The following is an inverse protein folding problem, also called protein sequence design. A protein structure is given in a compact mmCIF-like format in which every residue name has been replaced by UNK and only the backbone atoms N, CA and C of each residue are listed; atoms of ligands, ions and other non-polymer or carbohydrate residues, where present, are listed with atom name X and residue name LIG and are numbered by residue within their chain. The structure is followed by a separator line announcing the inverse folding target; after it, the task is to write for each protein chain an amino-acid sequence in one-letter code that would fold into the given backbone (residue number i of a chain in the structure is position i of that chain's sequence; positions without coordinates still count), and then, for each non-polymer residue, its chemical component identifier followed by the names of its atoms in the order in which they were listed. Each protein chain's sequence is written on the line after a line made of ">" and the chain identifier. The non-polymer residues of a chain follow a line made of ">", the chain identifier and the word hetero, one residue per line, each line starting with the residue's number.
data_IF_801988207271
#
_entry.id   IF_801988207271
#
_cell.length_a   1.000
_cell.length_b   1.000
_cell.length_c   1.000
_cell.angle_alpha   90.00
_cell.angle_beta   90.00
_cell.angle_gamma   90.00
#
_symmetry.space_group_name_H-M   'P 1'
#
loop_
_entity.id
_entity.type
_entity.pdbx_description
1 polymer ?
#
# COMPACT_ATOMS: atom_id res chain seq x y z
N UNK A 1 -53.23 19.94 66.72
CA UNK A 1 -51.69 19.28 66.50
C UNK A 1 -51.17 19.94 65.07
N UNK A 2 -49.89 20.98 65.71
CA UNK A 2 -48.86 21.64 64.61
C UNK A 2 -47.72 21.63 65.15
N UNK A 3 -47.30 20.24 64.45
CA UNK A 3 -45.66 21.01 64.66
C UNK A 3 -45.22 21.87 63.78
N UNK A 4 -45.32 22.95 64.69
CA UNK A 4 -44.10 24.01 64.22
C UNK A 4 -42.53 23.54 64.07
N UNK A 5 -42.22 23.49 62.91
CA UNK A 5 -40.98 22.98 62.33
C UNK A 5 -40.15 24.44 62.88
N UNK A 6 -38.74 24.21 63.98
CA UNK A 6 -38.00 25.23 63.59
C UNK A 6 -36.89 25.37 62.96
N UNK A 7 -36.75 26.07 61.85
CA UNK A 7 -36.02 26.71 60.96
C UNK A 7 -34.80 27.08 61.91
N UNK A 8 -34.17 26.27 61.94
CA UNK A 8 -32.85 26.48 61.99
C UNK A 8 -32.23 27.72 60.85
N UNK A 9 -31.67 28.88 61.17
CA UNK A 9 -30.72 29.61 60.07
C UNK A 9 -29.79 29.20 60.32
N UNK A 10 -28.98 29.02 58.92
CA UNK A 10 -27.45 28.95 58.84
C UNK A 10 -26.46 30.18 59.72
N UNK A 11 -25.57 29.79 60.24
CA UNK A 11 -25.04 31.39 60.49
C UNK A 11 -24.21 32.04 59.05
N UNK A 12 -23.62 33.04 58.98
CA UNK A 12 -22.94 33.87 58.12
C UNK A 12 -21.63 33.47 58.26
N UNK A 13 -21.20 33.13 59.23
CA UNK A 13 -19.66 32.96 59.60
C UNK A 13 -19.75 30.94 59.11
N UNK A 14 -20.88 30.09 59.25
CA UNK A 14 -20.92 28.94 58.76
C UNK A 14 -20.87 28.65 57.14
N UNK A 15 -21.85 29.72 56.83
CA UNK A 15 -21.30 29.87 55.18
C UNK A 15 -19.93 30.32 54.65
N UNK A 16 -19.39 31.28 55.02
CA UNK A 16 -18.31 31.13 54.79
C UNK A 16 -17.27 29.98 54.72
N UNK A 17 -17.08 29.31 55.86
CA UNK A 17 -16.14 28.50 55.92
C UNK A 17 -16.74 27.16 55.10
N UNK A 18 -17.72 26.87 54.81
CA UNK A 18 -18.34 25.98 54.02
C UNK A 18 -17.72 26.92 51.95
N UNK A 19 -17.97 27.76 52.24
CA UNK A 19 -17.48 28.08 50.66
C UNK A 19 -15.95 28.12 50.19
N UNK A 20 -15.48 28.34 51.49
CA UNK A 20 -13.99 28.51 51.80
C UNK A 20 -12.90 27.16 51.38
N UNK A 21 -13.72 26.01 52.40
CA UNK A 21 -13.44 24.64 52.42
C UNK A 21 -13.82 24.03 50.67
N UNK A 22 -14.66 24.45 50.50
CA UNK A 22 -15.48 23.89 48.72
C UNK A 22 -14.60 24.58 47.72
N UNK A 23 -14.13 25.52 48.22
CA UNK A 23 -12.95 26.12 47.24
C UNK A 23 -11.79 25.47 47.19
N UNK A 24 -11.38 25.25 48.24
CA UNK A 24 -9.89 24.62 48.62
C UNK A 24 -9.80 23.06 48.01
N UNK A 25 -11.29 22.16 48.62
CA UNK A 25 -11.31 21.01 48.09
C UNK A 25 -11.59 20.52 46.54
N UNK A 26 -12.42 21.76 46.24
CA UNK A 26 -12.75 22.01 44.90
C UNK A 26 -11.33 21.87 43.86
N UNK A 27 -10.29 22.70 44.05
CA UNK A 27 -9.08 23.15 43.47
C UNK A 27 -8.12 22.03 43.67
N UNK A 28 -8.33 21.31 44.73
CA UNK A 28 -7.14 19.64 44.91
C UNK A 28 -8.06 18.84 43.93
N UNK A 29 -9.13 18.52 44.08
CA UNK A 29 -10.15 17.48 43.22
C UNK A 29 -9.59 17.90 41.78
N UNK A 30 -9.75 19.30 41.48
CA UNK A 30 -9.54 19.19 39.54
C UNK A 30 -8.05 19.27 39.54
N UNK A 31 -6.98 19.09 40.54
CA UNK A 31 -5.41 18.77 39.93
C UNK A 31 -5.68 17.26 39.61
N UNK A 32 -5.88 16.60 40.43
CA UNK A 32 -6.41 15.05 40.76
C UNK A 32 -6.95 14.30 39.67
N UNK A 33 -7.87 15.14 39.10
CA UNK A 33 -8.86 14.86 37.75
C UNK A 33 -8.02 15.07 36.47
N UNK A 34 -7.19 15.85 36.54
CA UNK A 34 -6.54 16.48 34.94
C UNK A 34 -5.84 15.59 34.40
N UNK A 35 -4.80 14.87 35.38
CA UNK A 35 -3.67 13.83 35.23
C UNK A 35 -4.08 12.44 34.48
N UNK A 36 -5.10 11.88 34.94
CA UNK A 36 -6.12 10.81 34.17
C UNK A 36 -6.75 11.31 32.95
N UNK A 37 -7.14 12.53 32.77
CA UNK A 37 -7.82 13.24 31.96
C UNK A 37 -6.92 13.12 30.96
N UNK A 38 -6.09 14.01 30.76
CA UNK A 38 -4.77 14.25 29.92
C UNK A 38 -4.63 13.18 29.30
N UNK A 39 -3.74 11.67 30.20
CA UNK A 39 -3.36 10.18 30.21
C UNK A 39 -4.41 10.05 29.20
N UNK A 40 -6.02 9.95 29.50
CA UNK A 40 -6.76 9.30 28.49
C UNK A 40 -6.65 9.55 27.22
N UNK A 41 -6.64 10.81 26.72
CA UNK A 41 -6.56 11.78 25.72
C UNK A 41 -5.55 11.39 25.06
N UNK A 42 -4.41 11.26 26.29
CA UNK A 42 -3.02 10.68 25.31
C UNK A 42 -3.27 9.15 24.67
N UNK A 43 -3.87 8.38 25.47
CA UNK A 43 -3.97 6.97 25.12
C UNK A 43 -4.68 7.16 23.98
N UNK A 44 -5.93 7.51 23.69
CA UNK A 44 -6.24 7.59 22.48
C UNK A 44 -6.07 8.06 21.35
N UNK A 45 -5.09 9.02 21.56
CA UNK A 45 -4.56 9.55 20.71
C UNK A 45 -3.42 8.86 19.82
N UNK A 46 -2.89 8.00 20.77
CA UNK A 46 -1.67 6.87 20.40
C UNK A 46 -2.30 6.11 20.02
N UNK A 47 -2.99 5.39 20.09
CA UNK A 47 -4.01 4.26 19.34
C UNK A 47 -4.43 4.47 18.01
N UNK A 48 -4.92 5.94 17.64
CA UNK A 48 -5.26 6.53 16.92
C UNK A 48 -4.24 6.80 15.35
N UNK A 49 -3.08 6.98 16.10
CA UNK A 49 -1.92 7.20 15.19
C UNK A 49 -1.34 5.59 14.99
N UNK A 50 -1.13 4.98 15.87
CA UNK A 50 -0.73 3.39 15.68
C UNK A 50 -1.84 2.52 14.93
N UNK A 51 -2.77 2.74 14.51
CA UNK A 51 -3.70 2.29 13.82
C UNK A 51 -4.17 2.47 12.34
N UNK A 52 -3.60 4.06 12.16
CA UNK A 52 -3.00 4.77 10.96
C UNK A 52 -2.01 4.18 10.15
N UNK A 53 -0.95 4.07 11.06
CA UNK A 53 0.36 3.53 10.90
C UNK A 53 0.28 2.19 10.32
N UNK A 54 -0.38 1.62 11.02
CA UNK A 54 -0.67 -0.49 11.19
C UNK A 54 -1.54 -0.21 9.50
N UNK A 55 -2.32 0.28 9.39
CA UNK A 55 -3.26 -0.32 8.33
C UNK A 55 -2.59 0.54 7.20
N UNK A 56 -2.08 1.89 7.62
CA UNK A 56 -1.49 1.87 5.92
C UNK A 56 -0.27 0.95 5.67
N UNK A 57 0.67 0.60 6.70
CA UNK A 57 1.39 -0.35 6.60
C UNK A 57 1.28 -1.84 6.10
N UNK A 58 0.10 -2.20 6.43
CA UNK A 58 -0.66 -3.75 6.08
C UNK A 58 -1.14 -3.74 4.40
N UNK A 59 -1.90 -2.12 4.55
CA UNK A 59 -2.07 -1.85 2.85
C UNK A 59 -0.77 -1.85 1.96
N UNK A 60 0.24 -1.26 2.17
CA UNK A 60 1.55 -1.12 1.44
C UNK A 60 2.34 -2.80 0.99
N UNK A 61 2.16 -3.41 2.31
CA UNK A 61 2.56 -4.94 2.43
C UNK A 61 1.40 -5.60 1.27
N UNK A 62 0.12 -5.91 1.21
CA UNK A 62 -0.90 -6.48 0.40
C UNK A 62 -0.31 -6.43 -0.94
N UNK A 63 0.08 -4.54 -1.46
CA UNK A 63 0.20 -4.45 -3.09
C UNK A 63 1.58 -4.52 -2.93
N UNK A 64 2.36 -4.67 -2.47
CA UNK A 64 3.99 -4.86 -3.01
C UNK A 64 3.74 -6.47 -3.05
N UNK A 65 3.32 -7.33 -2.03
CA UNK A 65 3.19 -8.76 -2.44
C UNK A 65 2.96 -9.29 -4.49
N UNK A 66 2.00 -8.16 -4.56
CA UNK A 66 1.55 -8.61 -5.75
C UNK A 66 2.00 -7.66 -7.03
N UNK A 67 3.25 -7.49 -6.18
CA UNK A 67 4.75 -6.31 -7.59
C UNK A 67 4.89 -8.07 -8.52
N UNK A 68 4.98 -7.62 -9.83
CA UNK A 68 5.29 -7.69 -10.47
C UNK A 68 7.39 -8.49 -10.74
N UNK A 69 7.52 -9.68 -10.51
CA UNK A 69 8.63 -10.52 -10.27
C UNK A 69 9.69 -9.17 -11.16
N UNK A 70 10.67 -8.57 -10.04
CA UNK A 70 11.53 -7.54 -10.43
C UNK A 70 11.52 -6.21 -10.90
N UNK A 71 10.18 -6.00 -10.03
CA UNK A 71 9.84 -4.49 -11.04
C UNK A 71 9.69 -3.32 -9.97
N UNK A 72 9.67 -3.58 -8.33
CA UNK A 72 9.88 -3.17 -7.38
C UNK A 72 11.55 -2.42 -7.77
N UNK A 73 10.98 -0.55 -7.49
CA UNK A 73 12.14 0.06 -7.27
C UNK A 73 12.31 1.03 -6.26
N UNK A 74 13.26 1.69 -5.59
CA UNK A 74 13.13 2.84 -4.45
C UNK A 74 13.66 3.55 -4.74
N UNK A 75 13.61 5.04 -4.20
CA UNK A 75 14.08 6.49 -4.55
C UNK A 75 15.25 6.58 -4.34
N UNK A 76 15.53 7.10 -4.86
CA UNK A 76 17.37 7.25 -3.61
C UNK A 76 16.98 7.86 -2.56
N UNK A 77 16.22 8.82 -2.42
CA UNK A 77 15.44 9.66 -1.27
C UNK A 77 15.19 8.83 -0.17
N UNK A 78 14.64 7.60 -0.40
CA UNK A 78 13.58 6.47 0.03
C UNK A 78 12.48 6.66 0.42
N UNK A 79 12.03 7.91 -0.09
CA UNK A 79 10.90 8.86 -0.39
C UNK A 79 9.52 7.84 -1.02
N UNK A 80 9.95 7.36 -2.10
CA UNK A 80 8.30 6.67 -2.84
C UNK A 80 9.45 5.11 -3.27
N UNK A 81 8.22 4.48 -3.06
CA UNK A 81 8.08 3.07 -3.56
C UNK A 81 7.76 2.88 -4.79
N UNK A 82 7.67 2.30 -5.63
CA UNK A 82 7.39 2.00 -7.40
C UNK A 82 7.12 0.79 -7.55
N UNK A 83 6.07 0.22 -8.28
CA UNK A 83 6.24 -1.24 -8.48
C UNK A 83 5.22 -1.43 -9.95
N UNK A 84 5.53 -2.62 -10.41
CA UNK A 84 4.40 -2.82 -11.48
C UNK A 84 3.46 -4.04 -11.34
N UNK A 85 2.31 -3.56 -10.53
CA UNK A 85 1.28 -4.41 -10.11
C UNK A 85 0.67 -5.87 -10.76
N UNK A 86 0.41 -6.68 -10.23
CA UNK A 86 -0.14 -7.77 -10.65
C UNK A 86 -1.37 -7.87 -10.20
N UNK A 87 -2.48 -8.71 -11.52
CA UNK A 87 -3.33 -9.15 -10.81
C UNK A 87 -3.52 -10.31 -10.98
N UNK A 88 -3.33 -11.27 -11.90
CA UNK A 88 -3.51 -12.44 -11.64
C UNK A 88 -1.75 -13.12 -13.01
N UNK A 89 -2.04 -14.13 -13.53
CA UNK A 89 -0.99 -15.08 -13.82
C UNK A 89 -1.46 -16.65 -14.73
N UNK A 90 -0.50 -16.50 -15.38
CA UNK A 90 -1.01 -18.24 -16.28
C UNK A 90 0.47 -18.87 -16.02
N UNK A 91 0.47 -20.05 -17.43
CA UNK A 91 1.34 -20.61 -17.81
C UNK A 91 0.75 -20.67 -19.60
N UNK A 92 1.63 -20.26 -20.48
CA UNK A 92 1.36 -19.86 -22.07
C UNK A 92 1.83 -21.69 -22.38
N UNK A 93 0.84 -21.80 -23.09
CA UNK A 93 1.88 -23.03 -24.12
C UNK A 93 2.76 -22.49 -25.13
N UNK A 94 3.67 -23.81 -24.79
CA UNK A 94 5.03 -23.56 -25.45
C UNK A 94 5.40 -24.46 -26.40
N UNK A 95 4.34 -25.12 -26.89
CA UNK A 95 4.01 -25.44 -28.08
C UNK A 95 2.94 -26.04 -28.96
N UNK A 96 2.54 -25.64 -29.79
CA UNK A 96 1.11 -25.93 -30.11
C UNK A 96 1.68 -25.48 -32.02
N UNK A 97 0.54 -25.63 -33.14
CA UNK A 97 0.43 -25.83 -34.01
C UNK A 97 -0.35 -24.70 -34.91
N UNK A 98 -0.50 -23.56 -33.89
CA UNK A 98 -1.11 -22.05 -34.15
C UNK A 98 -2.24 -22.79 -34.51
N UNK A 99 -3.20 -23.25 -34.31
CA UNK A 99 -4.87 -23.43 -34.51
C UNK A 99 -5.08 -22.83 -32.92
N UNK A 100 -6.13 -22.22 -33.29
CA UNK A 100 -7.60 -21.90 -31.94
C UNK A 100 -7.53 -22.58 -31.24
N UNK A 101 -7.22 -22.60 -29.80
CA UNK A 101 -6.62 -23.58 -28.61
C UNK A 101 -5.41 -24.19 -28.58
N UNK A 102 -4.80 -24.35 -29.79
CA UNK A 102 -3.32 -24.88 -29.94
C UNK A 102 -2.45 -24.02 -29.73
N UNK A 103 -2.86 -22.59 -29.89
CA UNK A 103 -1.52 -21.74 -30.16
C UNK A 103 -0.23 -21.47 -28.95
N UNK A 104 0.53 -21.31 -29.58
CA UNK A 104 1.91 -21.28 -28.82
C UNK A 104 2.69 -19.85 -28.32
N UNK A 105 3.06 -19.45 -27.34
CA UNK A 105 4.18 -17.99 -27.41
C UNK A 105 5.12 -18.65 -28.53
N UNK A 106 5.40 -17.67 -29.44
CA UNK A 106 6.85 -17.82 -30.17
C UNK A 106 7.27 -16.50 -29.55
N UNK A 107 8.77 -16.79 -29.50
CA UNK A 107 9.85 -16.02 -29.06
C UNK A 107 10.65 -15.70 -30.39
N UNK A 108 10.38 -16.22 -31.57
CA UNK A 108 11.53 -15.76 -32.71
C UNK A 108 10.84 -14.90 -33.35
N UNK A 109 9.70 -14.30 -33.53
CA UNK A 109 8.88 -13.98 -34.75
C UNK A 109 8.15 -12.33 -33.38
N UNK A 110 7.52 -11.57 -33.86
CA UNK A 110 6.18 -10.94 -33.19
C UNK A 110 5.51 -11.67 -33.08
N UNK A 111 5.03 -12.04 -32.03
CA UNK A 111 3.43 -12.75 -31.98
C UNK A 111 2.33 -12.04 -31.41
N UNK A 112 1.09 -12.21 -31.78
CA UNK A 112 0.07 -11.61 -31.43
C UNK A 112 -1.22 -12.47 -30.13
N UNK A 113 -1.04 -13.47 -30.33
CA UNK A 113 -1.59 -14.25 -29.39
C UNK A 113 -0.83 -15.57 -28.87
N UNK A 114 -1.79 -16.20 -27.88
CA UNK A 114 -0.99 -17.22 -27.49
C UNK A 114 -1.98 -18.12 -26.61
N UNK A 115 -2.14 -19.44 -26.48
CA UNK A 115 -3.24 -20.09 -25.79
C UNK A 115 -2.94 -20.30 -24.12
N UNK A 116 -3.53 -20.25 -23.19
CA UNK A 116 -3.35 -20.67 -21.70
C UNK A 116 -3.36 -21.97 -21.40
N UNK A 117 -2.23 -22.62 -20.77
CA UNK A 117 -2.44 -23.80 -20.15
C UNK A 117 -3.43 -23.89 -18.78
N UNK A 118 -4.62 -24.02 -19.07
CA UNK A 118 -5.38 -24.16 -17.70
C UNK A 118 -6.80 -23.21 -17.73
N UNK A 119 -7.29 -23.12 -16.74
CA UNK A 119 -8.73 -22.13 -16.45
C UNK A 119 -8.75 -21.09 -17.35
N UNK A 120 -9.74 -20.56 -17.71
CA UNK A 120 -9.63 -19.07 -18.17
C UNK A 120 -9.49 -18.11 -17.45
N UNK A 121 -8.50 -16.86 -17.62
CA UNK A 121 -7.98 -16.17 -16.65
C UNK A 121 -8.83 -14.27 -17.29
N UNK A 122 -9.35 -14.15 -16.16
CA UNK A 122 -9.82 -13.13 -16.54
C UNK A 122 -9.12 -11.85 -16.53
N UNK A 123 -9.74 -11.32 -17.95
CA UNK A 123 -8.46 -9.95 -18.29
C UNK A 123 -9.56 -8.88 -18.42
N UNK A 124 -8.83 -7.37 -18.91
CA UNK A 124 -9.80 -6.14 -18.56
C UNK A 124 -9.36 -5.72 -19.62
N UNK A 125 -9.34 -4.47 -19.85
CA UNK A 125 -9.17 -3.83 -20.85
C UNK A 125 -7.94 -2.64 -20.43
N UNK A 126 -6.93 -2.66 -20.81
CA UNK A 126 -5.59 -1.62 -20.64
C UNK A 126 -4.73 -3.00 -19.38
N UNK A 127 -5.34 -3.83 -19.46
CA UNK A 127 -4.06 -5.07 -18.80
C UNK A 127 -2.70 -5.25 -19.76
N UNK A 128 -1.80 -5.69 -19.41
CA UNK A 128 -0.41 -6.33 -20.07
C UNK A 128 0.28 -7.48 -19.49
N UNK A 129 0.92 -8.07 -20.75
CA UNK A 129 1.09 -9.23 -20.10
C UNK A 129 2.63 -9.18 -20.26
N UNK A 130 3.36 -9.86 -18.69
CA UNK A 130 4.55 -9.82 -18.93
C UNK A 130 5.21 -10.75 -18.83
N UNK A 131 6.10 -11.45 -19.77
CA UNK A 131 6.81 -12.80 -19.92
C UNK A 131 8.29 -12.22 -19.16
N UNK A 132 8.64 -13.32 -18.18
CA UNK A 132 9.93 -13.63 -17.87
C UNK A 132 10.25 -12.13 -17.31
N UNK A 133 9.89 -10.97 -16.68
CA UNK A 133 10.63 -9.97 -16.17
C UNK A 133 12.09 -10.14 -15.26
N UNK A 134 13.28 -10.02 -15.59
CA UNK A 134 14.40 -10.20 -14.74
C UNK A 134 14.64 -8.77 -14.08
N UNK A 135 14.53 -7.68 -14.84
CA UNK A 135 14.93 -6.61 -14.38
C UNK A 135 16.11 -6.17 -14.32
N UNK A 136 16.84 -6.41 -16.01
CA UNK A 136 17.97 -6.30 -16.29
C UNK A 136 17.50 -5.89 -17.69
N UNK A 137 18.70 -5.18 -18.27
CA UNK A 137 18.74 -4.71 -19.60
C UNK A 137 18.68 -6.29 -20.66
N UNK A 138 17.53 -5.87 -21.79
CA UNK A 138 16.92 -6.65 -22.59
C UNK A 138 16.18 -7.88 -21.85
N UNK A 139 15.83 -7.54 -20.42
CA UNK A 139 14.61 -8.42 -20.06
C UNK A 139 14.12 -7.80 -18.90
N UNK A 140 13.74 -6.08 -19.05
CA UNK A 140 13.37 -5.23 -17.97
C UNK A 140 11.75 -4.88 -18.76
N UNK A 141 10.60 -4.73 -17.52
CA UNK A 141 9.56 -4.45 -17.54
C UNK A 141 9.18 -3.05 -17.91
N UNK A 142 10.32 -2.17 -16.90
CA UNK A 142 10.33 -0.66 -17.36
C UNK A 142 10.99 -0.19 -18.23
N UNK A 143 11.36 -0.64 -19.08
CA UNK A 143 11.68 -0.60 -20.33
C UNK A 143 10.70 -0.58 -21.23
N UNK A 144 9.94 -2.08 -21.21
CA UNK A 144 8.81 -2.00 -22.30
C UNK A 144 9.07 -3.56 -22.76
N UNK A 145 10.41 -3.88 -22.35
CA UNK A 145 11.05 -4.95 -22.93
C UNK A 145 10.16 -6.56 -22.99
N UNK A 146 9.95 -6.73 -21.31
CA UNK A 146 8.70 -7.86 -21.34
C UNK A 146 7.20 -7.82 -21.17
N UNK A 147 6.71 -6.71 -21.80
CA UNK A 147 5.45 -6.44 -21.65
C UNK A 147 4.75 -6.15 -22.82
N UNK A 148 3.78 -6.45 -23.00
CA UNK A 148 2.62 -6.75 -24.30
C UNK A 148 1.25 -6.33 -23.93
N UNK A 149 1.18 -5.36 -24.70
CA UNK A 149 -0.28 -4.78 -24.05
C UNK A 149 -0.98 -5.41 -24.59
N UNK A 150 -2.51 -5.91 -23.64
CA UNK A 150 -3.15 -7.04 -24.20
C UNK A 150 -4.75 -6.41 -25.13
N UNK A 151 -5.03 -6.83 -26.17
CA UNK A 151 -6.03 -6.32 -26.97
C UNK A 151 -7.13 -6.82 -27.16
N UNK A 152 -7.24 -8.58 -26.19
CA UNK A 152 -8.75 -8.85 -26.10
C UNK A 152 -9.90 -8.25 -25.44
N UNK A 153 -11.17 -8.63 -25.44
CA UNK A 153 -12.30 -8.27 -24.29
C UNK A 153 -11.73 -8.45 -23.34
N UNK A 154 -12.96 -7.53 -22.31
CA UNK A 154 -12.87 -7.89 -21.01
C UNK A 154 -14.02 -9.37 -20.63
N UNK A 155 -13.14 -10.16 -19.87
CA UNK A 155 -13.86 -11.42 -19.46
C UNK A 155 -12.64 -12.37 -19.12
N UNK A 156 -13.24 -13.74 -18.86
CA UNK A 156 -12.34 -15.12 -18.83
C UNK A 156 -12.32 -15.72 -19.62
N UNK A 157 -10.81 -15.68 -20.30
CA UNK A 157 -10.44 -16.10 -21.83
C UNK A 157 -9.49 -16.99 -21.48
N UNK A 158 -9.19 -18.25 -22.32
CA UNK A 158 -7.35 -18.79 -23.10
C UNK A 158 -6.69 -18.45 -23.36
N UNK A 159 -7.93 -18.10 -24.98
CA UNK A 159 -6.81 -17.25 -25.78
C UNK A 159 -6.25 -15.61 -25.86
N UNK A 160 -5.30 -14.94 -25.31
CA UNK A 160 -4.56 -13.93 -25.17
C UNK A 160 -4.21 -13.16 -26.08
N UNK A 161 -5.06 -12.64 -26.72
CA UNK A 161 -4.32 -11.30 -28.29
C UNK A 161 -3.91 -10.46 -27.01
N UNK A 162 -2.42 -9.80 -27.94
CA UNK A 162 -2.18 -9.32 -27.29
C UNK A 162 -1.29 -8.56 -28.48
N UNK A 163 -0.97 -7.15 -28.42
CA UNK A 163 -0.38 -6.06 -29.54
C UNK A 163 1.06 -6.80 -29.68
N UNK A 164 1.35 -6.95 -31.24
CA UNK A 164 2.25 -8.12 -31.47
C UNK A 164 3.97 -7.37 -30.50
N UNK A 165 4.38 -8.42 -30.58
CA UNK A 165 5.32 -8.51 -29.22
C UNK A 165 5.94 -9.92 -29.37
N UNK A 166 7.37 -9.69 -29.77
CA UNK A 166 8.57 -10.61 -29.77
C UNK A 166 8.96 -10.19 -28.16
N UNK A 167 8.87 -11.31 -27.51
CA UNK A 167 9.30 -11.25 -26.11
C UNK A 167 11.15 -11.96 -26.14
N UNK A 168 11.74 -11.10 -25.50
CA UNK A 168 12.91 -11.46 -25.52
C UNK A 168 13.40 -12.49 -25.09
N UNK A 169 13.27 -13.77 -24.16
CA UNK A 169 13.44 -14.70 -23.49
C UNK A 169 11.65 -15.40 -22.72
N UNK A 170 11.94 -16.96 -22.81
CA UNK A 170 11.10 -17.95 -22.89
C UNK A 170 11.25 -18.48 -21.08
N UNK A 171 10.12 -17.81 -20.45
CA UNK A 171 10.20 -18.15 -18.99
C UNK A 171 10.37 -19.54 -18.47
N UNK A 172 11.47 -20.22 -17.93
CA UNK A 172 11.49 -21.53 -17.81
C UNK A 172 10.57 -22.74 -17.38
N UNK A 173 9.36 -21.78 -16.70
CA UNK A 173 8.76 -22.50 -15.95
C UNK A 173 6.94 -22.50 -16.74
N UNK A 174 7.08 -21.86 -18.36
CA UNK A 174 6.46 -21.27 -19.32
C UNK A 174 5.42 -20.39 -18.20
N UNK A 175 5.56 -19.68 -17.86
CA UNK A 175 5.09 -18.56 -17.01
C UNK A 175 4.29 -17.22 -17.49
N UNK A 176 3.74 -16.82 -17.34
CA UNK A 176 3.18 -15.03 -17.69
C UNK A 176 2.40 -14.37 -16.57
N UNK A 177 2.71 -13.09 -16.51
CA UNK A 177 1.62 -12.72 -15.51
C UNK A 177 0.60 -11.55 -15.92
N UNK A 178 -0.48 -11.07 -15.81
CA UNK A 178 -1.50 -10.05 -15.50
C UNK A 178 -0.85 -8.50 -15.30
N UNK A 179 0.09 -7.62 -15.93
CA UNK A 179 0.07 -6.40 -15.14
C UNK A 179 -1.04 -5.48 -15.43
N UNK A 180 -1.44 -4.86 -14.12
CA UNK A 180 -2.56 -3.96 -14.26
C UNK A 180 -2.21 -2.31 -14.07
N UNK A 181 -1.03 -2.03 -13.62
CA UNK A 181 -0.51 -0.49 -14.11
C UNK A 181 0.47 -0.41 -13.24
N UNK A 182 1.24 0.36 -13.40
CA UNK A 182 2.40 1.38 -12.04
C UNK A 182 1.52 1.84 -10.82
N UNK A 183 1.91 1.24 -9.78
CA UNK A 183 1.63 2.02 -8.45
C UNK A 183 2.81 2.44 -7.79
N UNK A 184 2.63 3.49 -7.03
CA UNK A 184 3.84 4.08 -6.29
C UNK A 184 3.19 4.93 -4.96
N UNK A 185 3.70 4.29 -3.65
CA UNK A 185 3.77 5.05 -2.40
C UNK A 185 4.25 6.42 -2.27
N UNK A 186 3.76 7.30 -2.58
CA UNK A 186 4.68 8.69 -2.42
C UNK A 186 4.65 8.83 -0.41
N UNK A 187 5.64 9.27 -0.29
CA UNK A 187 5.65 9.71 1.25
C UNK A 187 6.52 11.27 1.01
N UNK A 188 5.38 12.45 1.85
CA UNK A 188 6.40 14.07 2.02
C UNK A 188 5.82 14.06 2.88
N UNK A 189 6.50 14.19 4.09
CA UNK A 189 6.76 14.91 5.26
C UNK A 189 6.30 16.25 5.43
N UNK A 190 6.71 16.95 4.35
CA UNK A 190 6.64 18.27 4.06
C UNK A 190 5.08 18.28 4.04
N UNK A 191 4.10 18.08 3.38
CA UNK A 191 2.62 17.95 3.24
C UNK A 191 2.03 16.73 4.30
N UNK A 192 3.08 16.38 5.30
CA UNK A 192 2.50 15.96 6.21
C UNK A 192 1.81 14.56 5.94
N UNK A 193 2.41 13.59 4.52
CA UNK A 193 1.17 12.56 3.85
C UNK A 193 1.86 11.48 3.30
N UNK A 194 0.91 10.37 3.54
CA UNK A 194 1.30 9.50 2.86
C UNK A 194 0.24 9.12 1.47
N UNK A 195 0.63 9.05 0.45
CA UNK A 195 -0.47 8.74 -0.77
C UNK A 195 -0.18 7.87 -1.34
N UNK A 196 -1.01 6.86 -1.74
CA UNK A 196 -0.92 5.59 -3.21
C UNK A 196 -1.54 6.45 -4.16
N UNK A 197 -0.82 6.17 -5.28
CA UNK A 197 -0.77 6.63 -6.66
C UNK A 197 -1.06 5.27 -7.65
N UNK A 198 -1.79 4.90 -8.83
CA UNK A 198 -1.60 3.91 -9.55
C UNK A 198 -2.35 4.61 -11.39
N UNK A 199 -2.15 3.88 -12.26
CA UNK A 199 -3.11 4.27 -13.57
C UNK A 199 -1.95 5.31 -13.81
N UNK A 200 -1.00 5.47 -13.63
CA UNK A 200 -0.34 6.73 -14.29
C UNK A 200 1.07 6.22 -15.32
N UNK A 201 1.18 7.25 -16.41
CA UNK A 201 1.96 6.73 -17.12
C UNK A 201 3.81 6.35 -16.62
N UNK A 202 3.88 5.04 -16.90
CA UNK A 202 5.63 5.23 -16.38
C UNK A 202 6.56 6.15 -16.79
N UNK A 203 6.50 6.15 -17.94
CA UNK A 203 7.76 7.55 -18.75
C UNK A 203 7.06 9.09 -17.84
N UNK A 204 6.18 9.33 -18.13
CA UNK A 204 5.90 10.60 -17.11
C UNK A 204 6.02 10.31 -15.60
N UNK A 205 5.75 9.50 -14.84
CA UNK A 205 5.70 9.29 -13.62
C UNK A 205 4.31 9.89 -12.93
N UNK A 206 4.43 10.16 -11.61
CA UNK A 206 3.14 10.45 -10.95
C UNK A 206 2.98 12.07 -10.98
N UNK A 207 1.75 12.36 -11.70
CA UNK A 207 1.21 13.25 -12.20
C UNK A 207 0.38 13.87 -10.90
N UNK A 208 0.06 15.02 -11.03
CA UNK A 208 -1.34 15.59 -10.18
C UNK A 208 -2.66 15.36 -10.66
N UNK A 209 -2.62 14.69 -12.17
CA UNK A 209 -4.07 14.08 -12.32
C UNK A 209 -4.31 12.49 -12.37
N UNK A 210 -3.17 11.78 -11.73
CA UNK A 210 -2.82 10.45 -11.60
C UNK A 210 -4.12 10.08 -10.30
N UNK A 211 -4.93 8.86 -10.54
CA UNK A 211 -5.53 8.57 -9.55
C UNK A 211 -4.61 8.09 -8.04
N UNK A 212 -5.16 8.34 -7.05
CA UNK A 212 -4.60 8.77 -5.62
C UNK A 212 -5.58 8.71 -4.67
N UNK A 213 -4.99 8.34 -3.59
CA UNK A 213 -5.74 7.68 -2.17
C UNK A 213 -4.45 8.23 -1.26
N UNK A 214 -5.19 9.04 -0.13
CA UNK A 214 -4.64 9.13 0.78
C UNK A 214 -4.62 8.01 2.17
N UNK A 215 -3.89 7.34 2.29
CA UNK A 215 -3.20 6.54 3.46
C UNK A 215 -2.84 6.56 4.93
N UNK A 216 -1.97 7.83 5.02
CA UNK A 216 -1.95 8.21 6.18
C UNK A 216 -1.68 10.30 5.96
N UNK A 217 -2.12 10.75 7.58
CA UNK A 217 -1.68 12.08 7.40
C UNK A 217 -1.00 12.20 8.82
N UNK A 218 -0.60 13.50 8.90
CA UNK A 218 0.60 13.48 10.15
C UNK A 218 1.98 12.80 10.03
N UNK A 219 2.51 12.33 8.82
CA UNK A 219 3.25 11.93 8.67
C UNK A 219 4.94 12.87 8.70
N UNK A 220 5.69 12.66 9.52
CA UNK A 220 6.58 13.31 10.18
C UNK A 220 7.89 12.93 9.60
N UNK A 221 7.90 11.81 9.79
CA UNK A 221 9.12 11.22 8.47
C UNK A 221 8.96 9.33 7.85
N UNK A 222 9.77 9.14 7.10
CA UNK A 222 8.87 8.02 6.83
C UNK A 222 10.45 7.37 5.89
N UNK A 223 10.34 6.12 5.50
CA UNK A 223 11.77 5.43 4.73
C UNK A 223 11.35 3.95 3.99
N UNK A 224 11.82 3.79 2.95
CA UNK A 224 11.36 2.78 2.18
C UNK A 224 12.75 2.69 1.74
N UNK A 225 13.32 1.10 1.71
CA UNK A 225 14.30 0.17 1.18
C UNK A 225 14.31 -0.74 0.58
N UNK A 226 14.70 -1.26 -0.68
CA UNK A 226 14.56 -2.55 -1.15
C UNK A 226 15.87 -2.76 -1.41
N UNK A 227 15.97 -4.54 -1.22
CA UNK A 227 17.10 -5.24 -1.31
C UNK A 227 16.85 -6.08 -2.39
N UNK A 228 16.93 -6.24 -3.13
CA UNK A 228 17.02 -7.19 -4.02
C UNK A 228 17.42 -8.57 -4.01
N UNK A 229 17.07 -9.69 -3.59
CA UNK A 229 18.02 -10.86 -3.58
C UNK A 229 18.24 -11.43 -5.37
N UNK A 230 19.65 -10.65 -5.22
CA UNK A 230 20.13 -11.11 -6.35
C UNK A 230 20.19 -12.86 -6.61
N UNK A 231 20.41 -13.39 -5.94
CA UNK A 231 20.68 -14.71 -6.06
C UNK A 231 19.55 -15.86 -5.75
N UNK A 232 18.35 -15.12 -4.52
CA UNK A 232 17.57 -16.04 -3.91
C UNK A 232 15.59 -15.80 -4.64
N UNK A 233 15.44 -16.19 -4.89
CA UNK A 233 13.95 -15.95 -5.55
C UNK A 233 12.74 -15.03 -4.76
N UNK A 234 13.46 -13.82 -3.75
CA UNK A 234 12.77 -13.06 -3.38
C UNK A 234 12.99 -11.98 -3.14
N UNK A 235 12.61 -10.53 -3.05
CA UNK A 235 13.36 -9.39 -2.79
C UNK A 235 12.34 -9.33 -1.18
N UNK A 236 13.05 -8.20 -0.69
CA UNK A 236 12.76 -7.67 0.87
C UNK A 236 12.38 -5.82 0.65
N UNK A 237 11.36 -5.37 1.05
CA UNK A 237 10.94 -4.02 0.80
C UNK A 237 10.94 -4.63 2.49
N UNK A 238 11.92 -3.00 2.81
CA UNK A 238 11.59 -2.30 4.06
C UNK A 238 10.63 -1.15 4.50
N UNK A 239 9.83 -0.86 5.34
CA UNK A 239 9.25 0.20 5.29
C UNK A 239 9.16 0.78 6.77
N UNK A 240 9.40 2.06 6.82
CA UNK A 240 9.16 2.60 8.07
C UNK A 240 8.43 3.96 7.61
N UNK A 241 7.22 4.26 8.77
CA UNK A 241 6.65 5.11 9.03
C UNK A 241 6.20 5.91 10.12
N UNK A 242 6.56 6.94 10.42
CA UNK A 242 6.05 7.86 11.59
C UNK A 242 5.31 9.03 11.39
N UNK A 243 4.79 8.79 12.61
CA UNK A 243 3.33 9.76 12.60
C UNK A 243 3.52 10.51 13.89
N UNK A 244 3.45 11.84 13.98
CA UNK A 244 3.12 12.92 14.83
C UNK A 244 1.97 13.99 15.04
N UNK A 245 1.74 13.76 16.29
CA UNK A 245 0.57 14.36 16.65
C UNK A 245 0.80 15.04 18.17
N UNK A 246 0.32 16.51 18.11
CA UNK A 246 0.58 17.07 19.60
C UNK A 246 1.83 17.01 20.76
N UNK A 247 2.83 16.71 19.97
CA UNK A 247 4.44 16.53 20.58
C UNK A 247 4.47 14.77 20.74
N UNK A 248 3.50 14.22 20.40
CA UNK A 248 3.97 12.59 20.51
C UNK A 248 4.32 12.28 19.31
N UNK A 249 4.95 11.47 19.03
CA UNK A 249 5.66 10.56 18.10
C UNK A 249 5.47 9.36 17.90
N UNK A 250 5.01 8.21 16.87
CA UNK A 250 4.95 7.29 16.96
C UNK A 250 5.39 6.71 15.79
N UNK A 251 6.78 5.32 15.84
CA UNK A 251 7.46 4.96 14.59
C UNK A 251 7.27 3.44 14.43
N UNK A 252 6.50 3.09 13.64
CA UNK A 252 6.27 1.63 13.00
C UNK A 252 7.42 1.34 11.76
N UNK A 253 7.59 0.27 11.84
CA UNK A 253 8.63 -0.66 10.61
C UNK A 253 7.81 -1.91 10.45
N UNK A 254 7.97 -2.04 8.96
CA UNK A 254 7.19 -3.48 8.43
C UNK A 254 7.97 -3.75 7.60
N UNK A 255 8.39 -5.14 6.92
CA UNK A 255 9.15 -5.93 6.62
C UNK A 255 7.90 -6.75 5.79
N UNK A 256 8.13 -6.48 3.87
CA UNK A 256 7.75 -7.29 3.12
C UNK A 256 8.28 -7.84 2.28
N UNK A 257 8.22 -9.13 2.15
CA UNK A 257 8.69 -10.39 0.71
C UNK A 257 8.22 -9.90 -0.32
N UNK A 258 8.99 -9.91 -1.48
CA UNK A 258 8.45 -9.50 -2.77
C UNK A 258 9.06 -10.74 -3.28
N UNK A 259 7.91 -12.04 -4.42
CA UNK A 259 8.11 -12.88 -5.03
C UNK A 259 9.10 -12.61 -6.45
N UNK A 260 10.31 -12.73 -6.39
CA UNK A 260 11.14 -12.73 -7.67
C UNK A 260 11.45 -13.45 -8.38
N UNK A 261 10.04 -14.25 -8.69
CA UNK A 261 10.17 -15.62 -9.60
C UNK A 261 9.15 -15.12 -10.75
N UNK A 262 10.20 -14.55 -11.88
CA UNK A 262 8.76 -14.49 -12.99
C UNK A 262 8.62 -15.54 -13.86
#
# INVERSE_FOLDING_TARGET
>A
MRRTSDHAGFSLIEMIIVIAITGIVGSMVALFLRVPLDSYVAQDRRARLTDTADTALRRMARDIRLALPNSVRVTAAGSVVEFLGTRSGGRYRAQGDGSVGNDNLDFTIADNSFEVLGPGIAMQAGDRIAVYNLGIPGADAWAGETLANYTGAAGSVTSIAIAPKQFPLASPGNRFQVVDGPVSYVCDPAAGTLTRFWGYDPAVGVTAAAPRALLATRVSACSFDYQPGVTERGGLVSMTLSLSLAGETIRLHANTQVSNQP
#
